data_IF_131078993531
#
_entry.id   IF_131078993531
#
_cell.length_a   1.000
_cell.length_b   1.000
_cell.length_c   1.000
_cell.angle_alpha   90.00
_cell.angle_beta   90.00
_cell.angle_gamma   90.00
#
_symmetry.space_group_name_H-M   'P 1'
#
loop_
_entity.id
_entity.type
_entity.pdbx_description
1 polymer ?
#
# COMPACT_ATOMS: atom_id res chain seq x y z
N UNK A 1 23.93 21.55 -14.16
CA UNK A 1 22.68 21.31 -14.07
C UNK A 1 22.33 19.90 -13.89
N UNK A 2 22.13 19.27 -12.77
CA UNK A 2 21.69 17.79 -12.36
C UNK A 2 20.49 16.75 -13.06
N UNK A 3 20.40 16.54 -13.47
CA UNK A 3 19.04 15.68 -14.22
C UNK A 3 18.31 15.28 -13.06
N UNK A 4 16.93 15.71 -13.15
CA UNK A 4 15.89 15.41 -12.34
C UNK A 4 15.38 13.85 -12.62
N UNK A 5 15.82 13.07 -11.84
CA UNK A 5 15.04 11.73 -12.32
C UNK A 5 13.60 11.70 -12.83
N UNK A 6 13.57 10.61 -13.42
CA UNK A 6 12.31 10.43 -13.94
C UNK A 6 11.17 10.18 -13.70
N UNK A 7 9.91 9.76 -13.19
CA UNK A 7 9.08 9.10 -12.50
C UNK A 7 9.17 7.55 -12.35
N UNK A 8 9.38 6.90 -13.39
CA UNK A 8 9.90 5.37 -13.55
C UNK A 8 10.74 5.51 -13.08
N UNK A 9 12.01 5.87 -12.74
CA UNK A 9 13.22 6.10 -11.97
C UNK A 9 13.32 6.08 -10.71
N UNK A 10 12.41 7.31 -10.30
CA UNK A 10 12.11 7.20 -8.75
C UNK A 10 11.26 6.26 -7.85
N UNK A 11 9.92 5.90 -9.28
CA UNK A 11 9.45 4.35 -8.75
C UNK A 11 10.41 3.50 -7.91
N UNK A 12 11.39 3.20 -9.66
CA UNK A 12 12.49 1.78 -9.02
C UNK A 12 13.09 1.99 -8.46
N UNK A 13 13.12 3.33 -7.98
CA UNK A 13 14.70 3.63 -6.96
C UNK A 13 13.72 3.64 -5.31
N UNK A 14 13.09 3.85 -4.77
CA UNK A 14 12.26 3.59 -4.12
C UNK A 14 11.34 2.52 -3.86
N UNK A 15 11.35 1.27 -4.76
CA UNK A 15 10.82 0.12 -4.58
C UNK A 15 11.99 -0.68 -4.52
N UNK A 16 13.28 -0.31 -4.89
CA UNK A 16 14.75 -1.45 -4.22
C UNK A 16 15.19 -0.72 -3.08
N UNK A 17 15.08 0.59 -3.07
CA UNK A 17 15.61 1.39 -1.41
C UNK A 17 14.41 0.56 -0.47
N UNK A 18 13.15 0.84 -0.23
CA UNK A 18 11.77 0.85 0.57
C UNK A 18 11.21 -0.55 0.38
N UNK A 19 11.25 -1.42 -0.80
CA UNK A 19 10.49 -2.07 -1.32
C UNK A 19 9.47 -2.13 -1.87
N UNK A 20 8.53 -0.77 -1.53
CA UNK A 20 7.67 -0.44 -2.20
C UNK A 20 7.62 0.93 -2.49
N UNK A 21 6.42 1.62 -3.21
CA UNK A 21 6.27 2.82 -3.50
C UNK A 21 4.58 3.43 -3.03
N UNK A 22 4.52 4.32 -1.79
CA UNK A 22 2.81 4.48 -1.72
C UNK A 22 2.50 5.60 -2.76
N UNK A 23 1.38 4.86 -3.60
CA UNK A 23 0.45 6.30 -4.22
C UNK A 23 -0.74 6.85 -3.44
N UNK A 24 -0.98 7.64 -4.04
CA UNK A 24 -2.23 8.67 -3.72
C UNK A 24 -3.27 9.25 -4.12
N UNK A 25 -4.19 8.43 -4.61
CA UNK A 25 -5.45 9.15 -5.56
C UNK A 25 -6.48 10.03 -4.93
N UNK A 26 -6.66 11.25 -5.07
CA UNK A 26 -6.98 12.42 -4.08
C UNK A 26 -8.91 12.22 -4.32
N UNK A 27 -9.71 12.17 -3.57
CA UNK A 27 -11.47 12.19 -3.95
C UNK A 27 -11.81 13.17 -4.56
N UNK A 28 -12.77 12.65 -5.31
CA UNK A 28 -13.28 13.74 -6.83
C UNK A 28 -15.18 13.22 -6.61
N UNK A 29 -15.26 13.76 -7.56
CA UNK A 29 -16.92 13.61 -7.77
C UNK A 29 -17.62 11.97 -8.27
N UNK A 30 -16.18 11.40 -8.47
CA UNK A 30 -16.41 10.08 -8.85
C UNK A 30 -16.50 8.85 -7.65
N UNK A 31 -15.44 9.63 -6.70
CA UNK A 31 -15.71 8.07 -5.47
C UNK A 31 -14.42 9.13 -4.10
N UNK A 32 -14.36 7.88 -3.48
CA UNK A 32 -13.36 8.55 -2.17
C UNK A 32 -12.00 8.33 -2.41
N UNK A 33 -11.57 9.24 -2.10
CA UNK A 33 -9.65 9.17 -2.17
C UNK A 33 -9.11 7.86 -1.59
N UNK A 34 -8.26 7.36 -2.55
CA UNK A 34 -7.66 5.43 -1.85
C UNK A 34 -6.09 6.22 -1.64
N UNK A 35 -5.22 5.25 -1.00
CA UNK A 35 -3.94 4.61 -0.94
C UNK A 35 -3.51 3.49 -1.37
N UNK A 36 -2.68 3.51 -2.05
CA UNK A 36 -1.82 1.90 -2.88
C UNK A 36 -0.56 2.08 -2.81
N UNK A 37 -0.20 0.45 -2.74
CA UNK A 37 1.15 0.43 -2.92
C UNK A 37 1.39 -0.16 -4.52
N UNK A 38 3.01 -0.18 -4.23
CA UNK A 38 3.23 -0.38 -5.63
C UNK A 38 4.92 -1.16 -5.42
N UNK A 39 4.86 -2.23 -5.68
CA UNK A 39 6.54 -2.98 -5.27
C UNK A 39 5.84 -4.30 -4.52
N UNK A 40 5.20 -4.46 -3.56
CA UNK A 40 5.13 -5.51 -2.65
C UNK A 40 5.18 -6.61 -3.09
N UNK A 41 4.72 -6.76 -4.10
CA UNK A 41 4.92 -8.12 -4.91
C UNK A 41 5.61 -8.30 -5.54
N UNK A 42 6.83 -7.53 -6.03
CA UNK A 42 7.81 -7.53 -6.67
C UNK A 42 9.01 -8.16 -5.81
N UNK A 43 8.74 -6.77 -4.73
CA UNK A 43 10.30 -7.27 -3.46
C UNK A 43 10.05 -8.80 -2.79
N UNK A 44 8.56 -8.61 -2.12
CA UNK A 44 8.57 -9.63 -0.91
C UNK A 44 6.83 -11.05 -2.01
N UNK A 45 6.57 -11.55 -3.12
CA UNK A 45 5.69 -11.91 -3.72
C UNK A 45 4.19 -11.73 -2.65
N UNK A 46 4.02 -10.94 -2.26
CA UNK A 46 2.62 -10.29 -1.66
C UNK A 46 2.12 -8.95 -2.14
N UNK A 47 0.62 -9.14 -2.43
CA UNK A 47 -0.10 -8.67 -2.93
C UNK A 47 -0.39 -7.32 -3.02
N UNK A 48 -0.30 -6.31 -3.55
CA UNK A 48 -0.28 -5.05 -3.16
C UNK A 48 -1.97 -4.61 -2.33
N UNK A 49 -1.39 -3.74 -1.59
CA UNK A 49 -2.33 -3.05 -0.62
C UNK A 49 -3.29 -1.71 -0.94
N UNK A 50 -4.37 -1.62 -0.60
CA UNK A 50 -5.31 -0.73 -0.88
C UNK A 50 -5.89 -0.17 0.22
N UNK A 51 -5.97 1.00 0.52
CA UNK A 51 -6.78 1.60 1.51
C UNK A 51 -7.68 2.86 0.96
N UNK A 52 -8.94 2.68 1.36
CA UNK A 52 -9.74 3.56 0.49
C UNK A 52 -10.77 4.17 1.73
N UNK A 53 -11.23 5.73 1.35
CA UNK A 53 -11.65 6.45 2.43
C UNK A 53 -10.88 6.97 3.62
N UNK A 54 -9.96 6.38 4.02
CA UNK A 54 -9.14 7.09 4.92
C UNK A 54 -8.07 8.43 4.80
N UNK A 55 -7.73 9.77 5.80
CA UNK A 55 -7.26 10.31 5.33
C UNK A 55 -5.95 10.07 4.81
N UNK A 56 -5.19 10.12 4.02
CA UNK A 56 -3.92 10.55 3.19
C UNK A 56 -2.84 10.00 4.30
N UNK A 57 -2.70 10.60 5.39
CA UNK A 57 -1.15 10.35 6.03
C UNK A 57 -1.38 9.51 6.84
N UNK A 58 -2.84 8.75 7.40
CA UNK A 58 -3.53 7.68 8.28
C UNK A 58 -2.75 6.11 7.14
N UNK A 59 -3.50 6.37 6.11
CA UNK A 59 -3.25 5.66 4.71
C UNK A 59 -1.99 4.99 4.82
N UNK A 60 -1.18 6.23 4.43
CA UNK A 60 0.60 5.82 3.85
C UNK A 60 0.98 5.58 5.40
N UNK A 61 0.79 5.51 6.75
CA UNK A 61 1.43 4.97 7.65
C UNK A 61 0.76 3.41 7.69
N UNK A 62 -0.32 3.36 7.26
CA UNK A 62 -0.81 1.61 7.42
C UNK A 62 0.06 1.36 6.42
N UNK A 63 -0.02 1.65 4.99
CA UNK A 63 0.66 0.89 4.37
C UNK A 63 1.97 0.67 4.41
N UNK A 64 2.82 1.07 4.98
CA UNK A 64 4.39 1.37 5.32
C UNK A 64 4.43 0.00 6.95
N UNK A 65 3.88 0.41 7.82
CA UNK A 65 3.14 -0.68 8.53
C UNK A 65 2.91 -1.84 8.38
N UNK A 66 2.35 -2.24 7.11
CA UNK A 66 2.29 -3.59 6.96
C UNK A 66 3.58 -3.96 5.81
N UNK A 67 3.80 -2.82 5.21
CA UNK A 67 4.73 -3.74 4.26
C UNK A 67 5.80 -4.14 5.13
N UNK A 68 6.19 -3.24 6.71
CA UNK A 68 7.50 -3.52 7.05
C UNK A 68 7.14 -5.07 7.59
N UNK A 69 5.92 -5.36 7.91
CA UNK A 69 5.22 -6.88 8.65
C UNK A 69 5.23 -7.67 7.28
N UNK A 70 4.91 -7.31 6.61
CA UNK A 70 5.23 -8.10 5.16
C UNK A 70 6.67 -8.78 4.88
N UNK A 71 7.85 -7.77 4.84
CA UNK A 71 9.00 -7.55 4.87
C UNK A 71 9.79 -8.56 5.54
N UNK A 72 8.93 -8.51 6.96
CA UNK A 72 9.73 -9.88 8.17
C UNK A 72 8.69 -10.79 7.99
N UNK A 73 7.82 -11.41 6.60
CA UNK A 73 7.52 -12.53 6.36
C UNK A 73 6.23 -13.09 6.50
N UNK A 74 5.39 -11.49 7.31
CA UNK A 74 4.07 -11.75 7.69
C UNK A 74 3.16 -12.01 6.24
N UNK A 75 2.35 -12.62 5.97
CA UNK A 75 1.41 -12.57 5.02
C UNK A 75 -0.35 -12.12 5.69
N UNK A 76 -0.95 -11.11 5.04
CA UNK A 76 -1.51 -11.40 5.18
C UNK A 76 -2.76 -11.68 4.41
N UNK A 77 -3.84 -12.67 4.55
CA UNK A 77 -4.64 -13.48 4.11
C UNK A 77 -6.22 -12.42 4.30
N UNK A 78 -6.66 -12.86 2.61
CA UNK A 78 -7.84 -11.85 2.87
C UNK A 78 -9.07 -13.31 3.24
N UNK A 79 -10.35 -11.89 3.55
CA UNK A 79 -11.49 -12.64 5.05
C UNK A 79 -11.29 -13.12 6.18
N UNK A 80 -10.30 -12.31 6.68
CA UNK A 80 -9.79 -12.47 8.06
C UNK A 80 -9.68 -11.49 8.57
N UNK A 81 -10.10 -10.75 9.83
CA UNK A 81 -9.54 -10.20 10.91
C UNK A 81 -8.50 -10.42 11.33
N UNK A 82 -8.06 -8.99 11.34
CA UNK A 82 -6.07 -8.51 11.49
C UNK A 82 -6.35 -7.72 12.47
N UNK A 83 -6.13 -7.79 13.78
CA UNK A 83 -5.48 -7.17 14.96
C UNK A 83 -4.13 -6.07 14.69
N UNK A 84 -4.09 -5.45 15.08
CA UNK A 84 -2.91 -4.24 15.23
C UNK A 84 -2.10 -3.88 13.80
N UNK A 85 -3.77 -3.52 12.80
CA UNK A 85 -3.07 -2.87 12.06
C UNK A 85 -3.53 -1.28 12.28
N UNK A 86 -4.45 -1.67 12.74
CA UNK A 86 -5.07 -0.21 13.46
C UNK A 86 -5.21 -0.25 14.84
N UNK A 87 -5.10 0.65 15.53
CA UNK A 87 -4.61 0.43 16.92
C UNK A 87 -6.42 0.56 17.81
N UNK A 88 -6.58 0.05 18.49
CA UNK A 88 -8.12 -0.28 19.13
C UNK A 88 -8.97 -0.87 18.12
N UNK A 89 -8.93 -1.26 16.62
CA UNK A 89 -9.32 -2.01 15.65
C UNK A 89 -9.07 -3.19 15.28
N UNK A 90 -10.26 -4.21 15.22
CA UNK A 90 -9.96 -5.19 14.08
C UNK A 90 -9.93 -4.87 12.86
N UNK A 91 -8.95 -5.21 11.78
CA UNK A 91 -8.91 -4.90 10.39
C UNK A 91 -9.81 -6.04 9.93
N UNK A 92 -10.78 -5.76 8.88
CA UNK A 92 -11.12 -6.91 7.81
C UNK A 92 -10.42 -6.53 6.69
N UNK A 93 -9.68 -7.68 5.88
CA UNK A 93 -9.02 -7.84 4.84
C UNK A 93 -10.28 -8.49 3.80
N UNK A 94 -10.12 -7.80 2.51
CA UNK A 94 -11.19 -8.38 0.92
C UNK A 94 -10.07 -8.40 0.25
N UNK A 95 -10.10 -9.11 -0.74
CA UNK A 95 -9.63 -9.07 -1.62
C UNK A 95 -10.16 -8.84 -2.63
N UNK A 96 -9.78 -8.13 -3.53
CA UNK A 96 -10.52 -6.87 -4.74
C UNK A 96 -10.22 -8.01 -5.66
N UNK A 97 -11.49 -7.81 -6.23
CA UNK A 97 -11.56 -9.29 -7.45
C UNK A 97 -11.10 -8.67 -8.85
N UNK A 98 -10.13 -9.32 -9.37
CA UNK A 98 -9.67 -9.78 -10.47
C UNK A 98 -10.64 -9.24 -12.05
N UNK A 99 -11.75 -8.40 -11.93
CA UNK A 99 -12.56 -8.58 -12.28
C UNK A 99 -12.92 -7.55 -13.62
N UNK A 100 -12.12 -8.06 -14.75
CA UNK A 100 -12.57 -8.00 -16.18
C UNK A 100 -11.82 -6.13 -16.52
#
# INVERSE_FOLDING_TARGET
>A
MSDKPTIDQKLSNNIKQYGLQVLHVMADDTGPGFSYSIGLFESYGHPEIIIIGLKQQLAHKLINNMANDVKKGKIYTSLKYEAGILDNFNCYLIKVEKSN
#
